data_IF_204219143654
#
_entry.id   IF_204219143654
#
_cell.length_a   1.000
_cell.length_b   1.000
_cell.length_c   1.000
_cell.angle_alpha   90.00
_cell.angle_beta   90.00
_cell.angle_gamma   90.00
#
_symmetry.space_group_name_H-M   'P 1'
#
loop_
_entity.id
_entity.type
_entity.pdbx_description
1 polymer ?
#
# COMPACT_ATOMS: atom_id res chain seq x y z
N UNK A 1 6.30 -13.81 -12.06
CA UNK A 1 6.85 -13.08 -11.56
C UNK A 1 6.18 -11.57 -11.99
N UNK A 2 5.40 -11.25 -11.11
CA UNK A 2 4.32 -10.24 -11.30
C UNK A 2 4.63 -9.04 -10.00
N UNK A 3 4.74 -7.71 -9.69
CA UNK A 3 4.49 -7.11 -8.99
C UNK A 3 3.08 -5.84 -8.91
N UNK A 4 2.32 -6.09 -7.67
CA UNK A 4 1.54 -5.52 -7.95
C UNK A 4 1.40 -4.42 -6.56
N UNK A 5 1.05 -2.82 -6.91
CA UNK A 5 1.08 -2.24 -6.35
C UNK A 5 -0.08 -1.48 -5.55
N UNK A 6 -0.64 -1.69 -4.33
CA UNK A 6 -2.13 -1.03 -4.02
C UNK A 6 -2.48 -0.16 -3.00
N UNK A 7 -2.68 1.00 -3.49
CA UNK A 7 -2.61 2.14 -2.82
C UNK A 7 -4.39 2.55 -2.45
N UNK A 8 -4.17 2.83 -0.86
CA UNK A 8 -5.25 2.93 -0.13
C UNK A 8 -5.45 4.23 0.68
N UNK A 9 -6.63 4.56 0.35
CA UNK A 9 -7.11 6.20 1.12
C UNK A 9 -7.97 5.52 2.01
N UNK A 10 -7.59 5.80 3.38
CA UNK A 10 -8.45 4.86 4.53
C UNK A 10 -9.57 5.99 5.38
N UNK A 11 -10.33 5.78 4.71
CA UNK A 11 -11.17 7.37 5.96
C UNK A 11 -11.06 7.14 7.13
N UNK A 12 -10.72 8.27 7.38
CA UNK A 12 -10.78 9.21 8.71
C UNK A 12 -11.85 9.56 9.79
N UNK A 13 -12.48 8.49 10.15
CA UNK A 13 -13.52 8.34 11.08
C UNK A 13 -13.39 10.07 12.00
N UNK A 14 -14.18 10.73 12.00
CA UNK A 14 -14.02 12.16 12.73
C UNK A 14 -14.79 11.85 14.04
N UNK A 15 -14.72 12.30 15.31
CA UNK A 15 -14.94 12.32 16.45
C UNK A 15 -16.25 12.18 16.53
N UNK A 16 -16.94 12.89 16.15
CA UNK A 16 -18.33 12.81 16.07
C UNK A 16 -19.37 11.93 16.08
N UNK A 17 -18.66 10.66 15.25
CA UNK A 17 -18.99 9.46 14.33
C UNK A 17 -20.28 9.19 13.61
N UNK A 18 -20.45 10.38 13.05
CA UNK A 18 -21.02 10.67 11.66
C UNK A 18 -19.47 10.44 10.53
N UNK A 19 -19.97 8.93 10.10
CA UNK A 19 -18.83 8.46 9.30
C UNK A 19 -18.58 9.18 8.19
N UNK A 20 -17.66 9.54 7.89
CA UNK A 20 -17.07 9.84 6.60
C UNK A 20 -17.43 8.48 5.89
N UNK A 21 -18.30 8.80 4.69
CA UNK A 21 -18.37 7.54 3.76
C UNK A 21 -17.66 7.75 2.58
N UNK A 22 -15.56 7.02 2.55
CA UNK A 22 -15.07 7.47 1.52
C UNK A 22 -14.94 6.06 1.50
N UNK A 23 -15.74 5.56 0.43
CA UNK A 23 -14.94 3.98 -0.21
C UNK A 23 -13.80 4.02 -0.36
N UNK A 24 -13.27 3.07 0.25
CA UNK A 24 -11.12 2.99 0.22
C UNK A 24 -11.37 3.14 -1.33
N UNK A 25 -11.24 4.21 -2.21
CA UNK A 25 -9.76 4.41 -3.02
C UNK A 25 -8.75 3.61 -3.37
N UNK A 26 -9.11 2.18 -3.55
CA UNK A 26 -8.32 1.28 -3.83
C UNK A 26 -7.96 1.24 -5.01
N UNK A 27 -6.82 1.74 -5.49
CA UNK A 27 -6.05 1.58 -6.90
C UNK A 27 -4.98 0.55 -6.63
N UNK A 28 -5.33 -0.59 -8.28
CA UNK A 28 -4.15 -1.21 -8.19
C UNK A 28 -3.22 -1.15 -9.54
N UNK A 29 -2.06 -1.05 -9.44
CA UNK A 29 -0.99 -0.96 -10.86
C UNK A 29 -0.28 -2.25 -10.71
N UNK A 30 0.02 -3.15 -12.00
CA UNK A 30 0.32 -3.97 -11.60
C UNK A 30 1.99 -3.81 -12.74
N UNK A 31 2.89 -4.31 -12.48
CA UNK A 31 4.68 -4.49 -13.32
C UNK A 31 4.84 -5.65 -13.18
N UNK A 32 5.56 -5.68 -14.16
CA UNK A 32 6.48 -6.65 -14.47
C UNK A 32 8.07 -6.69 -13.74
N UNK A 33 8.44 -5.32 -13.55
CA UNK A 33 9.75 -5.39 -12.77
C UNK A 33 9.83 -4.43 -11.66
N UNK A 34 10.09 -4.76 -10.52
CA UNK A 34 10.35 -4.37 -9.26
C UNK A 34 11.13 -3.29 -8.65
N UNK A 35 11.55 -3.08 -9.61
CA UNK A 35 12.27 -1.47 -9.59
C UNK A 35 11.65 -0.49 -10.05
N UNK A 36 10.64 -0.30 -11.08
CA UNK A 36 9.35 0.40 -11.56
C UNK A 36 8.37 0.12 -10.47
N UNK A 37 8.18 -1.15 -9.72
CA UNK A 37 7.15 -0.63 -8.88
C UNK A 37 7.28 -0.62 -7.61
N UNK A 38 8.47 -0.17 -6.89
CA UNK A 38 9.20 0.15 -5.92
C UNK A 38 8.98 1.92 -6.23
N UNK A 39 9.67 2.16 -7.36
CA UNK A 39 9.54 3.58 -7.65
C UNK A 39 7.82 4.15 -7.64
N UNK A 40 7.09 3.32 -8.47
CA UNK A 40 6.04 3.74 -7.85
C UNK A 40 5.59 3.99 -6.61
N UNK A 41 5.32 2.83 -6.08
CA UNK A 41 5.15 3.01 -4.61
C UNK A 41 6.21 4.10 -3.78
N UNK A 42 6.88 4.59 -3.87
CA UNK A 42 7.68 5.72 -3.21
C UNK A 42 6.63 6.96 -4.00
N UNK A 43 6.90 7.34 -4.75
CA UNK A 43 5.83 8.52 -5.48
C UNK A 43 4.73 8.52 -5.10
N UNK A 44 4.06 7.14 -4.73
CA UNK A 44 2.50 7.58 -4.20
C UNK A 44 2.44 7.56 -2.70
N UNK A 45 3.22 7.11 -1.80
CA UNK A 45 3.54 7.32 -0.29
C UNK A 45 3.09 8.38 0.61
N UNK A 46 3.12 9.61 -0.20
CA UNK A 46 2.90 10.87 0.72
C UNK A 46 1.32 11.38 0.02
N UNK A 47 0.75 10.34 -0.91
CA UNK A 47 -0.45 10.65 -1.67
C UNK A 47 -1.49 9.95 -0.84
N UNK A 48 -1.33 9.07 -0.62
CA UNK A 48 -2.18 8.08 -0.28
C UNK A 48 -1.94 7.09 1.47
N UNK A 49 -2.73 7.26 2.31
CA UNK A 49 -3.01 6.53 3.55
C UNK A 49 -1.66 5.36 3.52
N UNK A 50 -2.15 4.39 2.89
CA UNK A 50 -1.71 3.50 3.09
C UNK A 50 -0.54 2.99 0.96
N UNK A 51 0.40 2.32 0.83
CA UNK A 51 0.59 1.92 -0.19
C UNK A 51 1.45 0.57 0.04
N UNK A 52 0.97 -0.52 -0.46
CA UNK A 52 1.38 -1.89 -0.47
C UNK A 52 2.13 -2.35 -1.43
N UNK A 53 2.95 -2.96 -1.42
CA UNK A 53 3.69 -3.66 -3.06
C UNK A 53 3.65 -5.17 -2.54
N UNK A 54 2.94 -5.96 -3.51
CA UNK A 54 3.69 -7.81 -3.27
C UNK A 54 3.98 -8.03 -4.81
N UNK A 55 4.73 -8.79 -4.23
CA UNK A 55 5.13 -9.97 -5.56
C UNK A 55 4.19 -11.33 -5.40
N UNK A 56 3.91 -11.38 -6.71
CA UNK A 56 2.22 -12.21 -7.51
C UNK A 56 3.56 -13.19 -7.87
N UNK A 57 3.80 -14.11 -7.45
CA UNK A 57 4.32 -15.59 -7.90
C UNK A 57 3.44 -16.72 -7.66
N UNK A 58 3.59 -17.93 -7.19
CA UNK A 58 2.76 -19.02 -6.54
C UNK A 58 2.24 -18.86 -5.49
N UNK A 59 2.27 -17.25 -5.00
CA UNK A 59 1.56 -16.75 -3.67
C UNK A 59 2.02 -15.22 -3.78
N UNK A 60 1.51 -14.74 -2.48
CA UNK A 60 1.05 -13.38 -2.50
C UNK A 60 2.11 -13.00 -1.43
N UNK A 61 3.47 -12.55 -1.25
CA UNK A 61 4.56 -11.89 -0.73
C UNK A 61 4.48 -10.51 -0.72
N UNK A 62 4.51 -10.14 0.61
CA UNK A 62 4.99 -8.76 0.80
C UNK A 62 6.22 -8.28 0.81
N UNK A 63 6.23 -7.09 -0.12
CA UNK A 63 7.94 -6.65 -0.66
C UNK A 63 7.98 -5.16 -0.10
N UNK A 64 6.84 -4.40 0.29
CA UNK A 64 6.97 -3.37 1.06
C UNK A 64 5.94 -2.98 1.27
N UNK A 65 5.79 -2.15 2.56
CA UNK A 65 4.48 -1.45 3.12
C UNK A 65 5.13 0.17 3.19
N UNK A 66 3.84 1.23 3.00
CA UNK A 66 3.78 2.68 3.18
C UNK A 66 2.57 2.87 4.51
N UNK A 67 2.73 3.16 5.17
CA UNK A 67 1.61 3.50 6.16
C UNK A 67 1.74 5.05 6.69
N UNK A 68 0.79 5.73 6.50
CA UNK A 68 1.25 7.30 7.21
C UNK A 68 2.59 7.46 6.17
N UNK A 69 2.92 7.86 5.20
CA UNK A 69 3.88 8.18 4.78
C UNK A 69 5.32 7.04 5.26
N UNK A 70 5.71 6.04 6.26
CA UNK A 70 6.43 5.34 6.92
C UNK A 70 6.75 4.08 6.43
N UNK A 71 7.74 4.26 5.56
CA UNK A 71 7.90 2.72 5.15
C UNK A 71 8.54 1.60 6.26
N UNK A 72 7.50 0.35 5.75
CA UNK A 72 7.26 -0.58 6.77
C UNK A 72 7.96 -1.77 5.99
N UNK A 73 9.28 -2.43 6.03
CA UNK A 73 9.38 -3.72 5.22
C UNK A 73 8.77 -5.05 6.13
N UNK A 74 8.72 -6.20 5.50
CA UNK A 74 8.13 -7.61 5.36
C UNK A 74 8.70 -7.86 7.00
N UNK A 75 10.32 -7.82 7.67
CA UNK A 75 10.92 -8.06 8.44
C UNK A 75 10.60 -7.15 9.87
N UNK A 76 10.10 -5.54 9.14
CA UNK A 76 9.35 -5.34 10.55
C UNK A 76 8.31 -5.23 11.01
N UNK A 77 7.43 -6.13 10.04
CA UNK A 77 6.08 -6.30 10.32
C UNK A 77 6.00 -7.42 11.38
N UNK A 78 6.62 -8.62 10.65
CA UNK A 78 6.41 -10.08 11.49
C UNK A 78 7.03 -9.57 12.95
N UNK A 79 7.38 -9.03 13.63
CA UNK A 79 8.11 -9.00 15.02
C UNK A 79 6.96 -7.66 15.77
N UNK A 80 6.01 -7.86 15.16
CA UNK A 80 4.77 -6.91 15.99
C UNK A 80 4.02 -7.95 16.78
#
# INVERSE_FOLDING_TARGET
MSYAVYLYNIPQVSEDGTQALPVPDSQTQTFADIDQAKTFASEHKLTFDRVVLLQQDDGQQLVERYVDGQHETPDQIVRR
#
